data_IF_507369891976
#
_entry.id   IF_507369891976
#
_cell.length_a   1.000
_cell.length_b   1.000
_cell.length_c   1.000
_cell.angle_alpha   90.00
_cell.angle_beta   90.00
_cell.angle_gamma   90.00
#
_symmetry.space_group_name_H-M   'P 1'
#
loop_
_entity.id
_entity.type
_entity.pdbx_description
1 polymer ?
#
# COMPACT_ATOMS: atom_id res chain seq x y z
N UNK A 1 15.55 0.55 5.28
CA UNK A 1 14.06 0.94 5.51
C UNK A 1 14.01 1.17 6.89
N UNK A 2 14.06 2.20 7.13
CA UNK A 2 14.23 2.14 8.97
C UNK A 2 12.54 3.00 9.42
N UNK A 3 11.69 3.65 8.50
CA UNK A 3 10.54 4.17 8.67
C UNK A 3 9.43 3.28 8.26
N UNK A 4 9.42 2.16 7.27
CA UNK A 4 8.42 1.64 7.25
C UNK A 4 8.11 0.12 8.24
N UNK A 5 7.00 0.29 9.52
CA UNK A 5 7.25 -0.35 10.58
C UNK A 5 6.64 -2.40 9.92
N UNK A 6 6.16 -2.34 8.80
CA UNK A 6 4.99 -3.11 8.10
C UNK A 6 5.91 -4.15 7.13
N UNK A 7 5.45 -5.60 7.57
CA UNK A 7 6.29 -6.26 6.28
C UNK A 7 5.00 -7.59 6.00
N UNK A 8 4.94 -7.65 4.47
CA UNK A 8 3.45 -8.83 4.16
C UNK A 8 4.01 -10.07 4.02
N UNK A 9 4.08 -11.24 5.01
CA UNK A 9 4.85 -12.11 4.89
C UNK A 9 3.38 -13.36 3.84
N UNK A 10 4.20 -13.64 2.54
CA UNK A 10 3.01 -14.11 1.41
C UNK A 10 3.29 -15.37 1.82
N UNK A 11 2.46 -16.03 1.54
CA UNK A 11 2.22 -17.94 1.77
C UNK A 11 1.59 -18.42 0.90
N UNK A 12 2.28 -18.90 -0.08
CA UNK A 12 1.67 -19.94 -1.11
C UNK A 12 0.67 -21.70 -0.21
N UNK A 13 0.29 -22.18 -1.40
CA UNK A 13 0.39 -23.81 -1.13
C UNK A 13 1.50 -24.77 -0.69
N UNK A 14 2.39 -24.47 -1.71
CA UNK A 14 4.41 -24.47 -0.65
C UNK A 14 4.39 -24.32 -0.40
N UNK A 15 4.40 -23.62 0.54
CA UNK A 15 5.09 -22.48 1.71
C UNK A 15 5.01 -23.40 3.02
N UNK A 16 6.29 -23.96 3.35
CA UNK A 16 6.21 -24.90 4.26
C UNK A 16 5.83 -23.92 5.74
N UNK A 17 5.25 -24.87 6.80
CA UNK A 17 5.15 -23.86 8.23
C UNK A 17 6.12 -23.64 8.78
N UNK A 18 7.41 -24.40 9.00
CA UNK A 18 8.54 -23.76 9.12
C UNK A 18 9.22 -22.56 8.20
N UNK A 19 9.41 -22.46 7.20
CA UNK A 19 10.05 -21.38 6.79
C UNK A 19 9.04 -20.05 7.07
N UNK A 20 7.71 -20.37 7.08
CA UNK A 20 7.00 -19.12 7.77
C UNK A 20 7.17 -18.87 8.61
N UNK A 21 6.73 -19.96 10.11
CA UNK A 21 7.62 -19.22 11.35
C UNK A 21 8.67 -18.61 11.74
N UNK A 22 10.04 -19.40 10.79
CA UNK A 22 11.47 -18.62 10.45
C UNK A 22 11.12 -17.60 9.77
N UNK A 23 10.81 -16.98 8.49
CA UNK A 23 10.55 -15.41 8.68
C UNK A 23 9.66 -14.13 9.22
N UNK A 24 8.57 -15.26 10.09
CA UNK A 24 8.02 -14.20 11.43
C UNK A 24 9.47 -14.04 12.69
N UNK A 25 10.29 -14.93 12.50
CA UNK A 25 11.44 -14.76 14.07
C UNK A 25 12.21 -13.71 13.29
N UNK A 26 12.16 -14.04 12.07
CA UNK A 26 12.91 -12.42 11.44
C UNK A 26 12.17 -11.25 11.85
N UNK A 27 11.46 -11.05 11.46
CA UNK A 27 10.60 -9.82 11.64
C UNK A 27 10.65 -9.43 12.90
N UNK A 28 10.87 -10.44 14.12
CA UNK A 28 10.64 -9.77 15.61
C UNK A 28 11.78 -9.17 15.26
N UNK A 29 12.86 -10.13 14.99
CA UNK A 29 14.59 -9.59 15.35
C UNK A 29 14.95 -8.22 14.44
N UNK A 30 14.40 -8.14 13.73
CA UNK A 30 14.49 -6.66 13.17
C UNK A 30 13.49 -5.48 12.97
N UNK A 31 12.49 -5.99 14.46
CA UNK A 31 11.90 -5.20 14.95
C UNK A 31 10.56 -4.36 13.88
N UNK A 32 10.10 -5.22 13.18
CA UNK A 32 9.12 -5.18 12.08
C UNK A 32 7.79 -5.70 12.40
N UNK A 33 6.67 -5.36 11.88
CA UNK A 33 5.81 -6.05 12.26
C UNK A 33 5.01 -6.77 10.96
N UNK A 34 4.97 -8.49 11.06
CA UNK A 34 4.35 -9.08 10.00
C UNK A 34 3.26 -9.35 9.99
N UNK A 35 2.15 -9.37 8.72
CA UNK A 35 0.92 -10.04 8.29
C UNK A 35 1.02 -10.70 7.53
N UNK A 36 0.09 -11.59 7.23
CA UNK A 36 0.06 -12.74 6.55
C UNK A 36 -1.02 -12.89 5.28
N UNK A 37 -0.11 -12.81 4.64
CA UNK A 37 -1.57 -12.62 3.18
C UNK A 37 -1.24 -13.95 2.04
N UNK A 38 -2.03 -14.27 1.04
CA UNK A 38 -2.06 -15.18 0.19
C UNK A 38 -1.14 -14.84 -0.71
N UNK A 39 -0.50 -15.36 -1.88
CA UNK A 39 0.45 -15.22 -3.15
C UNK A 39 -0.99 -14.44 -3.97
N UNK A 40 -1.07 -13.09 -4.07
CA UNK A 40 -2.14 -12.49 -4.90
C UNK A 40 -1.37 -10.80 -5.59
N UNK A 41 -1.68 -10.58 -7.01
CA UNK A 41 -1.06 -9.57 -7.28
C UNK A 41 -1.40 -8.52 -6.56
N UNK A 42 -0.44 -7.83 -5.92
CA UNK A 42 -0.12 -6.48 -4.97
C UNK A 42 -0.48 -7.20 -3.74
N UNK A 43 -0.86 -8.33 -2.84
CA UNK A 43 -0.82 -8.25 -1.95
C UNK A 43 -1.71 -7.90 -1.00
N UNK A 44 -1.69 -7.36 0.13
CA UNK A 44 -3.09 -6.71 0.96
C UNK A 44 -2.66 -5.22 0.82
N UNK A 45 -1.64 -4.33 0.48
CA UNK A 45 -1.25 -3.17 0.42
C UNK A 45 -1.75 -2.62 -0.95
N UNK A 46 -0.78 -3.39 -1.25
CA UNK A 46 -1.26 -2.24 -3.19
C UNK A 46 -2.59 -3.18 -3.72
N UNK A 47 -3.32 -4.01 -3.19
CA UNK A 47 -4.55 -4.38 -3.50
C UNK A 47 -5.08 -3.37 -3.58
N UNK A 48 -5.40 -2.71 -2.22
CA UNK A 48 -6.09 -2.06 -1.21
C UNK A 48 -6.00 -0.33 -2.01
N UNK A 49 -4.54 -0.19 -2.39
CA UNK A 49 -4.23 1.40 -2.10
C UNK A 49 -4.71 1.57 -3.58
N UNK A 50 -4.09 0.89 -4.81
CA UNK A 50 -4.27 1.48 -5.82
C UNK A 50 -5.96 1.99 -6.52
N UNK A 51 -6.55 0.62 -6.11
CA UNK A 51 -7.91 1.33 -6.13
C UNK A 51 -8.23 2.11 -5.60
N UNK A 52 -7.99 2.74 -4.44
CA UNK A 52 -8.06 4.07 -4.18
C UNK A 52 -7.63 5.46 -4.49
N UNK A 53 -6.33 5.00 -4.92
CA UNK A 53 -5.69 6.19 -6.02
C UNK A 53 -6.25 6.56 -7.15
N UNK A 54 -6.52 5.49 -7.58
CA UNK A 54 -7.57 5.51 -8.86
C UNK A 54 -9.11 5.93 -8.59
N UNK A 55 -9.83 5.88 -7.64
CA UNK A 55 -10.83 6.50 -7.70
C UNK A 55 -10.69 7.80 -7.18
N UNK A 56 -9.69 8.19 -6.69
CA UNK A 56 -9.38 9.87 -6.32
C UNK A 56 -9.13 11.00 -7.32
N UNK A 57 -8.57 10.04 -8.75
CA UNK A 57 -8.12 10.13 -9.86
C UNK A 57 -8.95 10.41 -10.72
N UNK A 58 -10.37 9.47 -10.45
CA UNK A 58 -11.82 9.28 -11.27
C UNK A 58 -12.36 10.88 -10.99
N UNK A 59 -12.43 11.00 -9.51
CA UNK A 59 -12.89 12.22 -8.78
C UNK A 59 -12.56 13.75 -9.70
N UNK A 60 -11.19 13.85 -9.83
CA UNK A 60 -10.75 15.34 -10.52
C UNK A 60 -11.00 14.76 -12.06
N UNK A 61 -10.96 13.69 -12.68
CA UNK A 61 -11.37 13.53 -14.39
C UNK A 61 -13.05 13.80 -14.00
N UNK A 62 -13.92 13.40 -13.30
CA UNK A 62 -15.00 14.21 -13.45
C UNK A 62 -15.63 15.68 -12.80
N UNK A 63 -14.35 16.29 -12.59
CA UNK A 63 -14.12 17.46 -12.15
C UNK A 63 -15.37 17.66 -10.86
N UNK A 64 -15.55 16.26 -9.86
CA UNK A 64 -16.08 16.70 -8.91
C UNK A 64 -15.42 17.63 -7.83
N UNK A 65 -14.22 17.37 -7.96
CA UNK A 65 -13.34 17.93 -6.47
C UNK A 65 -12.00 17.80 -6.99
N UNK A 66 -11.37 19.37 -6.26
CA UNK A 66 -10.30 19.93 -6.41
C UNK A 66 -9.11 18.75 -6.24
N UNK A 67 -7.70 18.53 -6.88
CA UNK A 67 -6.60 17.64 -5.82
C UNK A 67 -6.43 17.76 -4.71
N UNK A 68 -6.20 19.35 -4.27
CA UNK A 68 -6.51 20.08 -2.78
C UNK A 68 -7.19 19.46 -1.96
N UNK A 69 -8.26 19.91 -2.25
CA UNK A 69 -9.15 19.39 -1.71
C UNK A 69 -9.65 18.17 -1.36
N UNK A 70 -9.64 17.20 -2.51
CA UNK A 70 -9.62 15.62 -2.13
C UNK A 70 -7.86 15.11 -1.02
N UNK A 71 -6.92 15.52 -1.50
CA UNK A 71 -5.82 15.26 -0.48
C UNK A 71 -6.55 16.20 1.51
N UNK A 72 -6.98 17.11 1.27
CA UNK A 72 -7.25 17.84 2.62
C UNK A 72 -8.30 16.90 2.93
N UNK A 73 -9.51 16.16 2.04
CA UNK A 73 -10.00 15.25 2.87
C UNK A 73 -9.93 13.88 3.54
N UNK A 74 -8.91 13.46 2.57
CA UNK A 74 -8.57 11.90 3.11
C UNK A 74 -7.58 12.49 3.91
N UNK A 75 -6.73 13.31 4.31
CA UNK A 75 -5.61 13.37 5.46
C UNK A 75 -6.53 14.03 6.61
N UNK A 76 -7.62 15.20 7.14
CA UNK A 76 -8.01 15.31 7.96
C UNK A 76 -9.48 14.97 8.01
N UNK A 77 -10.40 13.85 6.81
CA UNK A 77 -11.14 13.27 7.17
C UNK A 77 -11.17 11.62 7.59
N UNK A 78 -9.83 11.37 6.49
CA UNK A 78 -9.70 10.22 6.39
C UNK A 78 -8.49 9.56 7.33
N UNK A 79 -8.11 10.45 7.88
CA UNK A 79 -7.18 10.54 9.39
C UNK A 79 -5.63 9.73 8.42
N UNK A 80 -5.38 10.47 7.35
CA UNK A 80 -4.27 9.29 6.32
C UNK A 80 -3.32 10.53 6.59
N UNK A 81 -2.00 9.77 6.77
CA UNK A 81 -0.95 10.67 6.94
C UNK A 81 -0.19 11.92 6.21
N UNK A 82 -0.88 11.17 4.72
CA UNK A 82 -0.57 12.24 3.14
C UNK A 82 -2.06 11.76 2.48
N UNK A 83 -2.11 13.07 1.38
CA UNK A 83 -3.17 12.64 0.56
C UNK A 83 -2.69 11.84 -0.78
N UNK A 84 -4.16 11.15 -1.42
CA UNK A 84 -3.60 10.35 -2.61
C UNK A 84 -2.39 11.42 -3.49
N UNK A 85 -2.64 12.58 -3.72
CA UNK A 85 -2.42 13.04 -4.86
C UNK A 85 -0.88 13.35 -4.18
N UNK A 86 -0.50 13.67 -2.55
CA UNK A 86 1.02 13.88 -2.47
C UNK A 86 1.73 12.72 -2.44
N UNK A 87 1.21 11.37 -2.36
CA UNK A 87 1.47 10.21 -2.18
C UNK A 87 2.28 9.92 -3.50
N UNK A 88 1.30 10.40 -4.65
CA UNK A 88 1.17 9.45 -6.10
C UNK A 88 2.76 10.51 -6.35
N UNK A 89 2.98 12.02 -5.90
CA UNK A 89 3.90 12.53 -5.86
C UNK A 89 4.72 12.40 -5.42
N UNK A 90 5.07 11.78 -4.57
CA UNK A 90 6.24 11.30 -3.49
C UNK A 90 6.61 9.86 -3.96
N UNK A 91 6.06 8.79 -5.06
CA UNK A 91 6.29 7.94 -5.20
C UNK A 91 6.21 7.81 -6.68
N UNK A 92 6.04 8.84 -7.05
CA UNK A 92 6.50 8.75 -9.20
C UNK A 92 5.17 8.31 -9.92
N UNK A 93 4.40 9.08 -10.80
CA UNK A 93 3.50 8.90 -11.48
C UNK A 93 3.87 7.23 -12.40
N UNK A 94 5.21 7.35 -12.85
CA UNK A 94 5.92 6.47 -13.80
C UNK A 94 6.04 4.75 -12.92
N UNK A 95 6.24 4.94 -11.60
CA UNK A 95 6.29 4.00 -10.60
C UNK A 95 4.93 3.14 -10.07
N UNK A 96 4.05 4.23 -10.06
CA UNK A 96 2.81 3.76 -9.56
C UNK A 96 2.05 3.27 -10.53
N UNK A 97 2.43 3.84 -11.86
CA UNK A 97 1.51 3.19 -13.29
C UNK A 97 2.24 2.13 -13.24
N UNK A 98 3.71 1.32 -13.01
CA UNK A 98 4.60 0.48 -13.53
C UNK A 98 3.94 -0.54 -12.59
N UNK A 99 3.37 -0.17 -11.16
CA UNK A 99 2.97 -1.18 -10.24
C UNK A 99 1.56 -2.01 -10.66
N UNK A 100 0.67 -0.56 -11.11
CA UNK A 100 -0.74 -1.26 -11.58
C UNK A 100 -0.67 -2.18 -12.77
N UNK A 101 -0.09 -1.76 -13.95
CA UNK A 101 0.30 -2.72 -14.84
C UNK A 101 0.73 -4.17 -14.74
N UNK A 102 1.05 -4.64 -13.10
CA UNK A 102 1.24 -6.14 -13.21
C UNK A 102 0.00 -6.69 -12.31
#
# INVERSE_FOLDING_TARGET
APAMKLVEVVRTVLTADEVHATVRAVCAKIRKHPVDCGDRAGFIVNALLFPYLNNAIKMVEQHYASLDDIDAAMKLGGGYPMGPFELLDVVGLDVSLAIEKV
#
